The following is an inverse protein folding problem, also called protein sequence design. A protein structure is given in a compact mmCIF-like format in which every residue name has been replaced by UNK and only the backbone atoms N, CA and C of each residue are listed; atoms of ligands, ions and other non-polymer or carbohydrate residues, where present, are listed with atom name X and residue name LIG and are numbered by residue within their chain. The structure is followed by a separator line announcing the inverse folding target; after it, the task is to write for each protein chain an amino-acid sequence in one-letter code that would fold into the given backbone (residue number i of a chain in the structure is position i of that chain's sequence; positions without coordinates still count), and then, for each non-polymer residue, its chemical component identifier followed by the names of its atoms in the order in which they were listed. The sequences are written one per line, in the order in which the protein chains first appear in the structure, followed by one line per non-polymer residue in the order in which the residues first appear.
data_IF_183535634391
#
_entry.id   IF_183535634391
#
_cell.length_a   1.000
_cell.length_b   1.000
_cell.length_c   1.000
_cell.angle_alpha   90.00
_cell.angle_beta   90.00
_cell.angle_gamma   90.00
#
_symmetry.space_group_name_H-M   'P 1'
#
loop_
_entity.id
_entity.type
_entity.pdbx_description
1 polymer ?
#
# COMPACT_ATOMS: atom_id res chain seq x y z
N UNK A 1 -18.99 -14.23 -32.66
CA UNK A 1 -18.49 -12.51 -33.18
C UNK A 1 -18.55 -12.36 -31.33
N UNK A 2 -17.85 -11.79 -31.10
CA UNK A 2 -17.70 -10.87 -29.57
C UNK A 2 -17.39 -9.06 -29.95
N UNK A 3 -19.16 -9.31 -29.43
CA UNK A 3 -19.40 -7.60 -30.11
C UNK A 3 -18.34 -6.79 -28.55
N UNK A 4 -17.12 -6.52 -28.88
CA UNK A 4 -16.15 -5.46 -28.24
C UNK A 4 -17.55 -4.58 -27.37
N UNK A 5 -17.55 -4.79 -26.24
CA UNK A 5 -18.30 -3.83 -25.45
C UNK A 5 -17.59 -2.64 -24.76
N UNK A 6 -18.17 -1.61 -25.09
CA UNK A 6 -16.58 -0.49 -25.09
C UNK A 6 -17.09 0.01 -23.60
N UNK A 7 -15.43 -0.24 -22.98
CA UNK A 7 -15.35 -0.50 -21.32
C UNK A 7 -14.94 1.02 -20.60
N UNK A 8 -16.44 1.53 -20.19
CA UNK A 8 -16.56 2.73 -20.01
C UNK A 8 -15.61 2.93 -18.46
N UNK A 9 -14.16 2.70 -18.36
CA UNK A 9 -13.40 2.72 -17.66
C UNK A 9 -13.52 4.42 -16.85
N UNK A 10 -13.82 4.07 -15.93
CA UNK A 10 -13.78 5.15 -14.66
C UNK A 10 -13.03 5.20 -13.47
N UNK A 11 -12.75 6.20 -12.78
CA UNK A 11 -11.87 6.27 -11.53
C UNK A 11 -13.14 6.60 -10.06
N UNK A 12 -13.31 5.81 -9.10
CA UNK A 12 -13.88 6.47 -8.21
C UNK A 12 -13.30 6.88 -7.22
N UNK A 13 -13.14 7.95 -6.77
CA UNK A 13 -12.08 8.58 -5.48
C UNK A 13 -12.97 8.55 -4.37
N UNK A 14 -12.51 8.18 -2.97
CA UNK A 14 -12.99 8.14 -1.72
C UNK A 14 -12.35 8.86 -0.93
N UNK A 15 -12.21 10.17 -0.76
CA UNK A 15 -11.54 11.03 -0.27
C UNK A 15 -11.51 11.21 1.58
N UNK A 16 -10.38 11.33 1.99
CA UNK A 16 -10.11 11.45 3.52
C UNK A 16 -11.32 10.84 4.13
N UNK A 17 -11.13 9.16 3.86
CA UNK A 17 -11.57 8.38 4.70
C UNK A 17 -10.96 8.35 6.30
N UNK A 18 -11.86 8.81 7.40
CA UNK A 18 -11.06 8.67 8.50
C UNK A 18 -11.16 7.58 9.41
N UNK A 19 -9.95 6.29 9.47
CA UNK A 19 -10.32 4.80 10.05
C UNK A 19 -9.99 4.76 11.34
N UNK A 20 -10.84 4.19 12.55
CA UNK A 20 -10.23 4.05 13.64
C UNK A 20 -9.84 2.41 13.93
N UNK A 21 -8.96 2.12 14.69
CA UNK A 21 -8.00 1.50 15.01
C UNK A 21 -8.16 0.43 13.89
N UNK A 22 -7.29 0.79 12.62
CA UNK A 22 -7.13 -0.31 11.30
C UNK A 22 -5.39 -0.68 12.29
N UNK A 23 -5.71 -2.95 11.86
CA UNK A 23 -4.73 -3.50 11.93
C UNK A 23 -3.36 -2.04 11.44
N UNK A 24 -2.06 -2.35 12.85
CA UNK A 24 -0.79 -1.66 12.84
C UNK A 24 0.10 -3.02 12.36
N UNK A 25 -0.34 -4.43 13.12
CA UNK A 25 0.78 -5.65 12.93
C UNK A 25 0.16 -6.18 11.45
N UNK A 26 1.03 -5.68 10.42
CA UNK A 26 0.67 -6.10 8.47
C UNK A 26 1.28 -7.06 8.62
N UNK A 27 2.20 -8.04 8.85
CA UNK A 27 2.63 -9.14 8.59
C UNK A 27 3.65 -9.81 10.05
N UNK A 28 3.78 -10.76 10.02
CA UNK A 28 4.93 -11.61 10.83
C UNK A 28 6.36 -10.47 10.96
N UNK A 29 6.82 -9.86 10.43
CA UNK A 29 8.11 -9.04 9.79
C UNK A 29 8.27 -7.74 9.79
N UNK A 30 6.76 -7.00 9.97
CA UNK A 30 6.19 -5.76 9.33
C UNK A 30 5.47 -4.62 10.67
N UNK A 31 5.34 -3.85 11.03
CA UNK A 31 4.42 -3.33 11.56
C UNK A 31 4.70 -1.75 11.18
N UNK A 32 3.51 -1.01 11.03
CA UNK A 32 3.00 0.44 10.68
C UNK A 32 1.60 0.51 9.76
N UNK A 33 2.10 0.76 8.79
CA UNK A 33 0.75 1.24 7.94
C UNK A 33 0.05 -0.21 7.17
N UNK A 34 -1.57 -0.61 7.09
CA UNK A 34 -1.56 -1.96 7.19
C UNK A 34 -1.12 -2.23 5.51
N UNK A 35 -1.22 -4.09 5.92
CA UNK A 35 -1.02 -4.81 4.24
C UNK A 35 -1.64 -4.34 2.88
N UNK A 36 -1.33 -4.40 1.63
CA UNK A 36 -2.11 -3.80 0.67
C UNK A 36 -3.62 -4.69 0.46
N UNK A 37 -3.23 -6.07 0.93
CA UNK A 37 -4.24 -7.04 0.94
C UNK A 37 -5.57 -6.55 1.61
N UNK A 38 -5.22 -6.00 2.74
CA UNK A 38 -6.54 -5.38 3.17
C UNK A 38 -7.01 -4.60 2.06
N UNK A 39 -6.87 -3.83 1.49
CA UNK A 39 -7.47 -3.09 0.38
C UNK A 39 -8.13 -3.46 -0.70
N UNK A 40 -7.28 -4.34 -1.14
CA UNK A 40 -7.82 -4.94 -2.44
C UNK A 40 -9.33 -6.14 -1.84
N UNK A 41 -8.72 -6.59 -0.70
CA UNK A 41 -10.17 -6.92 0.04
C UNK A 41 -11.20 -6.16 0.19
N UNK A 42 -11.01 -5.13 0.70
CA UNK A 42 -11.81 -4.30 0.86
C UNK A 42 -13.13 -3.76 -0.27
N UNK A 43 -11.79 -3.94 -1.90
CA UNK A 43 -12.55 -3.83 -2.86
C UNK A 43 -13.57 -4.97 -3.19
N UNK A 44 -12.92 -5.97 -2.89
CA UNK A 44 -13.56 -7.35 -3.71
C UNK A 44 -15.26 -7.28 -2.48
N UNK A 45 -15.02 -6.56 -1.02
CA UNK A 45 -15.98 -6.93 -0.40
C UNK A 45 -17.12 -5.48 -0.85
N UNK A 46 -16.83 -4.56 -1.42
CA UNK A 46 -17.57 -3.34 -1.73
C UNK A 46 -18.63 -3.77 -3.23
N UNK A 47 -17.61 -5.09 -3.75
CA UNK A 47 -17.96 -5.16 -5.26
C UNK A 47 -19.22 -6.49 -4.63
N UNK A 48 -18.85 -7.36 -3.94
CA UNK A 48 -20.18 -8.15 -3.51
C UNK A 48 -21.12 -7.44 -2.56
N UNK A 49 -21.12 -6.41 -2.03
CA UNK A 49 -22.59 -5.66 -1.24
C UNK A 49 -22.85 -5.04 -2.19
N UNK A 50 -22.29 -4.48 -3.13
CA UNK A 50 -23.22 -3.16 -4.29
C UNK A 50 -23.64 -4.35 -5.29
N UNK A 51 -23.64 -5.92 -5.16
CA UNK A 51 -24.04 -6.85 -6.05
C UNK A 51 -23.69 -6.23 -7.40
N UNK A 52 -24.41 -7.26 -8.15
CA UNK A 52 -24.16 -7.28 -10.30
C UNK A 52 -24.78 -6.14 -10.50
N UNK A 53 -26.10 -6.04 -10.25
CA UNK A 53 -27.32 -4.98 -10.90
C UNK A 53 -26.95 -2.96 -10.24
N UNK A 54 -25.44 -3.33 -9.66
CA UNK A 54 -25.02 -2.30 -9.15
C UNK A 54 -24.05 -1.12 -10.85
N UNK A 55 -23.99 -1.90 -11.42
CA UNK A 55 -23.57 -1.61 -13.01
C UNK A 55 -22.33 -0.91 -12.55
N UNK A 56 -21.60 -1.50 -11.76
CA UNK A 56 -20.26 -1.33 -11.32
C UNK A 56 -18.99 -2.05 -10.94
N UNK A 57 -17.85 -2.50 -12.06
CA UNK A 57 -17.15 -3.47 -11.60
C UNK A 57 -15.63 -2.93 -10.95
N UNK A 58 -15.52 -3.13 -10.06
CA UNK A 58 -13.78 -2.89 -9.27
C UNK A 58 -12.87 -4.03 -10.12
N UNK A 59 -11.44 -2.99 -10.23
CA UNK A 59 -10.11 -3.89 -10.89
C UNK A 59 -9.00 -3.05 -9.89
N UNK A 60 -8.43 -2.33 -9.46
CA UNK A 60 -7.44 -2.03 -8.64
C UNK A 60 -7.88 -1.05 -7.97
N UNK A 61 -7.01 -0.95 -7.16
CA UNK A 61 -7.13 0.41 -5.87
C UNK A 61 -5.33 1.38 -5.80
N UNK A 62 -6.07 1.98 -5.37
CA UNK A 62 -5.29 3.27 -4.85
C UNK A 62 -5.04 3.49 -3.61
N UNK A 63 -3.46 3.98 -2.96
CA UNK A 63 -3.62 4.62 -1.59
C UNK A 63 -3.08 5.47 -1.66
N UNK A 64 -3.48 6.59 -0.66
CA UNK A 64 -3.06 7.63 -0.54
C UNK A 64 -3.27 7.86 0.89
N UNK A 65 -1.92 8.01 1.77
CA UNK A 65 -2.33 8.08 3.44
C UNK A 65 -2.03 10.17 3.98
N UNK A 66 -2.47 10.44 4.06
CA UNK A 66 -2.82 11.65 4.68
C UNK A 66 -2.12 11.28 6.60
N UNK A 67 -2.40 11.04 6.69
CA UNK A 67 -2.40 11.24 8.38
C UNK A 67 -2.04 9.70 8.55
N UNK A 68 -1.01 8.86 9.44
CA UNK A 68 -0.85 8.25 9.99
C UNK A 68 -0.47 7.98 11.23
N UNK A 69 -1.34 7.12 12.60
CA UNK A 69 -1.12 8.06 13.92
C UNK A 69 -1.14 6.37 14.65
N UNK A 70 -0.03 5.37 14.97
CA UNK A 70 0.27 4.11 15.79
C UNK A 70 0.11 4.46 16.81
N UNK A 71 -0.99 3.76 17.88
CA UNK A 71 -1.25 3.15 19.18
C UNK A 71 0.09 2.86 19.52
N UNK A 72 1.24 3.32 19.76
CA UNK A 72 2.33 2.81 20.30
C UNK A 72 3.09 3.47 21.72
N UNK A 73 3.40 2.95 22.26
CA UNK A 73 4.50 3.69 23.76
C UNK A 73 5.73 4.80 22.83
N UNK A 74 5.68 6.27 23.72
CA UNK A 74 7.00 6.93 22.91
C UNK A 74 8.27 7.25 23.79
N UNK A 75 9.04 7.41 22.93
CA UNK A 75 10.65 6.99 23.72
C UNK A 75 11.35 5.31 23.60
N UNK A 76 12.45 5.55 23.49
CA UNK A 76 12.83 4.62 23.52
C UNK A 76 13.62 4.12 22.17
N UNK A 77 14.45 3.46 22.00
CA UNK A 77 15.09 2.76 20.48
C UNK A 77 13.23 2.26 19.69
N UNK A 78 12.83 1.38 20.48
CA UNK A 78 12.04 0.10 19.85
C UNK A 78 10.77 0.71 20.63
N UNK A 79 9.81 0.21 20.07
CA UNK A 79 7.96 0.77 20.21
C UNK A 79 7.50 -0.40 20.82
N UNK A 80 6.41 -0.34 22.19
CA UNK A 80 5.49 -1.30 22.14
C UNK A 80 4.17 -0.47 21.65
N UNK A 81 3.05 -1.76 21.86
CA UNK A 81 2.01 -1.56 21.22
C UNK A 81 1.07 -0.83 22.54
N UNK A 82 -0.14 -0.20 22.55
CA UNK A 82 -1.13 0.25 23.06
C UNK A 82 -1.84 -1.25 23.22
N UNK A 83 -2.19 -2.05 24.01
CA UNK A 83 -3.27 -2.91 24.30
C UNK A 83 -4.69 -2.63 24.75
N UNK A 84 -5.80 -3.55 24.51
CA UNK A 84 -6.80 -3.00 25.29
C UNK A 84 -6.84 -4.29 26.14
N UNK A 85 -7.58 -3.74 27.22
CA UNK A 85 -8.24 -4.98 28.17
C UNK A 85 -9.50 -5.49 27.80
N UNK A 86 -8.96 -7.01 27.32
CA UNK A 86 -10.11 -7.72 27.26
C UNK A 86 -11.31 -8.41 28.42
N UNK A 87 -12.21 -8.96 28.29
CA UNK A 87 -13.23 -9.60 29.59
C UNK A 87 -12.26 -10.48 30.23
N UNK A 88 -12.60 -10.60 31.25
CA UNK A 88 -12.13 -11.64 32.45
C UNK A 88 -12.91 -13.24 31.78
N UNK A 89 -12.22 -14.19 32.28
CA UNK A 89 -12.76 -15.48 32.08
C UNK A 89 -13.54 -16.08 32.86
N UNK A 90 -14.26 -16.98 32.90
CA UNK A 90 -15.52 -17.29 33.71
C UNK A 90 -15.29 -17.27 35.03
N UNK A 91 -14.44 -17.86 35.25
CA UNK A 91 -13.72 -17.86 36.73
C UNK A 91 -13.34 -16.74 37.25
N UNK A 92 -13.31 -15.77 36.44
CA UNK A 92 -12.79 -13.64 36.78
C UNK A 92 -11.59 -14.01 36.87
N UNK A 93 -10.53 -14.85 36.35
CA UNK A 93 -9.07 -14.55 36.34
C UNK A 93 -9.55 -14.15 34.94
N UNK A 94 -7.69 -12.77 34.72
CA UNK A 94 -7.44 -12.25 33.81
C UNK A 94 -7.20 -13.39 32.19
N UNK A 95 -7.71 -13.04 31.22
CA UNK A 95 -7.44 -13.78 29.98
C UNK A 95 -6.29 -13.68 29.38
N UNK A 96 -5.26 -14.20 28.82
CA UNK A 96 -4.39 -13.66 28.07
C UNK A 96 -4.28 -13.24 27.28
N UNK A 97 -3.25 -12.00 27.35
CA UNK A 97 -2.92 -10.87 26.46
C UNK A 97 -2.19 -11.09 25.31
N UNK A 98 -3.16 -10.98 24.11
CA UNK A 98 -2.71 -11.17 22.88
C UNK A 98 -2.53 -9.79 22.06
N UNK A 99 -1.40 -9.33 21.86
CA UNK A 99 -1.04 -8.23 21.31
C UNK A 99 -1.62 -8.35 20.02
N UNK A 100 -2.31 -6.72 20.03
CA UNK A 100 -2.88 -6.29 18.64
C UNK A 100 -2.27 -4.74 18.56
N UNK A 101 -1.23 -4.38 17.25
CA UNK A 101 -1.43 -3.13 16.93
C UNK A 101 -2.44 -2.80 16.30
N UNK A 102 -2.35 -1.56 16.32
CA UNK A 102 -3.47 -0.44 16.14
C UNK A 102 -3.10 0.73 15.79
N UNK A 103 -3.77 1.30 14.77
CA UNK A 103 -3.45 2.98 14.17
C UNK A 103 -4.82 3.08 13.47
N UNK A 104 -4.72 5.09 13.84
CA UNK A 104 -6.10 5.84 13.25
C UNK A 104 -5.02 6.35 11.82
N UNK A 105 -6.06 6.16 10.80
CA UNK A 105 -5.36 6.31 9.40
C UNK A 105 -6.64 7.76 8.64
N UNK A 106 -5.92 8.71 8.33
CA UNK A 106 -6.67 9.61 7.34
C UNK A 106 -6.29 8.95 5.49
N UNK A 107 -7.15 8.40 5.37
CA UNK A 107 -6.52 8.14 3.74
C UNK A 107 -7.51 8.67 2.56
N UNK A 108 -7.06 8.19 1.29
CA UNK A 108 -7.84 8.79 0.29
C UNK A 108 -8.17 7.12 -0.79
N UNK A 109 -9.27 6.54 -1.20
CA UNK A 109 -8.88 5.47 -2.38
C UNK A 109 -9.60 5.82 -3.44
N UNK A 110 -8.36 5.38 -4.16
CA UNK A 110 -8.50 5.76 -6.09
C UNK A 110 -9.17 4.41 -6.58
N UNK A 111 -10.20 3.95 -6.93
CA UNK A 111 -10.30 3.22 -7.62
C UNK A 111 -10.38 2.76 -8.88
N UNK A 112 -9.79 2.07 -9.83
CA UNK A 112 -10.40 2.05 -11.03
C UNK A 112 -11.28 1.21 -11.18
N UNK A 113 -12.50 1.48 -11.92
CA UNK A 113 -13.50 1.09 -12.35
C UNK A 113 -14.27 0.92 -13.69
N UNK A 114 -14.91 -0.16 -14.25
CA UNK A 114 -15.59 -0.02 -15.49
C UNK A 114 -17.29 0.33 -15.46
N UNK A 115 -18.10 1.03 -16.12
CA UNK A 115 -18.99 1.49 -15.59
C UNK A 115 -20.43 0.90 -17.03
N UNK A 116 -21.29 0.31 -16.64
CA UNK A 116 -22.97 0.24 -17.38
C UNK A 116 -22.89 0.99 -18.01
N UNK A 117 -23.58 1.36 -19.24
CA UNK A 117 -23.92 2.33 -20.43
C UNK A 117 -24.91 3.35 -19.56
N UNK A 118 -25.29 2.92 -18.57
CA UNK A 118 -27.04 3.66 -17.57
C UNK A 118 -26.21 4.49 -16.93
N UNK A 119 -25.22 4.19 -16.40
CA UNK A 119 -24.46 5.32 -15.33
C UNK A 119 -23.26 5.89 -15.86
N UNK A 120 -23.63 6.33 -17.49
CA UNK A 120 -22.67 7.56 -18.04
C UNK A 120 -23.33 9.13 -17.62
N UNK A 121 -24.14 9.22 -17.20
CA UNK A 121 -24.49 11.08 -17.19
C UNK A 121 -23.57 11.29 -15.59
N UNK A 122 -23.54 12.38 -15.45
CA UNK A 122 -23.35 13.20 -14.68
C UNK A 122 -23.75 12.92 -13.02
N UNK A 123 -25.10 12.78 -13.08
CA UNK A 123 -26.18 12.68 -12.23
C UNK A 123 -26.13 11.23 -11.51
N UNK A 124 -25.68 10.24 -12.51
CA UNK A 124 -25.88 8.93 -12.10
C UNK A 124 -24.86 8.36 -11.32
N UNK A 125 -23.75 9.21 -12.14
CA UNK A 125 -22.25 8.91 -11.40
C UNK A 125 -22.35 9.87 -10.06
N UNK A 126 -22.76 10.68 -9.98
CA UNK A 126 -22.61 11.39 -8.26
C UNK A 126 -23.40 10.82 -7.33
N UNK A 127 -24.95 10.50 -7.93
CA UNK A 127 -25.58 9.62 -7.09
C UNK A 127 -24.73 8.13 -6.49
N UNK A 128 -24.32 7.52 -7.59
CA UNK A 128 -23.42 6.31 -7.24
C UNK A 128 -22.51 6.11 -6.54
N UNK A 129 -21.73 7.07 -6.75
CA UNK A 129 -20.53 7.82 -5.73
C UNK A 129 -20.88 8.17 -4.68
N UNK A 130 -21.63 9.10 -3.93
CA UNK A 130 -22.59 9.13 -2.89
C UNK A 130 -23.05 7.69 -2.29
N UNK A 131 -23.43 7.05 -3.13
CA UNK A 131 -24.44 5.94 -2.96
C UNK A 131 -23.23 4.66 -1.63
N UNK A 132 -22.04 4.79 -2.69
CA UNK A 132 -20.97 4.01 -2.27
C UNK A 132 -19.96 4.72 -1.18
N UNK A 133 -20.25 6.01 -0.97
CA UNK A 133 -19.67 6.16 0.02
C UNK A 133 -20.35 5.74 1.32
N UNK A 134 -21.88 6.18 1.41
CA UNK A 134 -23.14 6.16 2.29
C UNK A 134 -22.33 4.42 2.70
N UNK A 135 -22.38 3.31 1.61
CA UNK A 135 -22.07 1.83 1.86
C UNK A 135 -20.55 1.98 2.43
N UNK A 136 -19.57 2.63 2.58
CA UNK A 136 -18.50 2.35 2.52
C UNK A 136 -18.07 2.44 4.58
N UNK A 137 -18.99 3.74 4.61
CA UNK A 137 -19.25 4.36 5.80
C UNK A 137 -19.72 3.11 6.85
N UNK A 138 -20.37 2.01 6.92
CA UNK A 138 -20.93 1.00 7.39
C UNK A 138 -19.75 -0.26 7.53
N UNK A 139 -18.68 -0.16 6.55
CA UNK A 139 -17.68 -1.19 6.71
C UNK A 139 -16.59 -0.77 7.44
N UNK A 140 -15.79 -1.95 7.48
CA UNK A 140 -14.28 -1.95 8.14
C UNK A 140 -13.43 -1.76 6.99
N UNK A 141 -12.13 -0.81 7.09
CA UNK A 141 -10.98 -1.19 6.38
C UNK A 141 -9.92 -1.39 7.36
N UNK A 142 -8.98 -2.35 6.86
CA UNK A 142 -7.93 -2.70 7.77
C UNK A 142 -8.83 -3.08 9.33
N UNK A 143 -9.46 -3.83 9.27
CA UNK A 143 -10.17 -4.12 10.62
C UNK A 143 -10.46 -2.96 11.64
N UNK A 144 -10.14 -1.17 11.11
CA UNK A 144 -10.62 -0.68 11.86
C UNK A 144 -11.91 0.00 11.08
N UNK A 145 -12.93 0.52 11.66
CA UNK A 145 -14.06 1.45 11.65
C UNK A 145 -13.79 2.61 10.94
N UNK A 146 -14.98 2.89 9.81
CA UNK A 146 -14.53 4.40 9.29
C UNK A 146 -15.81 5.16 10.06
N UNK A 147 -15.00 6.07 10.45
CA UNK A 147 -15.30 7.38 11.11
C UNK A 147 -15.74 8.49 10.76
N UNK A 148 -17.09 9.37 10.59
CA UNK A 148 -17.65 10.62 10.29
C UNK A 148 -16.26 11.17 9.69
N UNK A 149 -16.28 12.49 8.87
CA UNK A 149 -15.45 13.74 8.99
C UNK A 149 -15.60 14.52 10.45
N UNK A 150 -14.53 15.01 10.62
CA UNK A 150 -14.67 15.72 12.09
C UNK A 150 -15.14 17.53 12.00
N UNK A 151 -16.20 17.66 12.40
CA UNK A 151 -16.86 18.81 12.25
C UNK A 151 -15.38 19.67 12.36
N UNK A 152 -15.70 20.86 11.50
CA UNK A 152 -15.27 22.10 10.88
C UNK A 152 -13.75 21.56 10.66
N UNK A 153 -12.99 20.45 10.66
CA UNK A 153 -12.25 20.92 10.07
C UNK A 153 -11.79 20.68 8.06
N UNK A 154 -12.90 20.80 7.59
CA UNK A 154 -12.89 21.33 6.24
C UNK A 154 -13.44 22.47 5.72
N UNK A 155 -13.33 23.61 5.50
CA UNK A 155 -15.12 24.53 4.99
C UNK A 155 -15.97 23.74 3.71
N UNK A 156 -15.14 23.04 3.35
CA UNK A 156 -15.78 21.99 1.88
C UNK A 156 -15.25 20.83 1.87
N UNK A 157 -16.05 19.80 2.78
CA UNK A 157 -15.36 18.39 3.35
C UNK A 157 -15.28 17.91 1.24
N UNK A 158 -14.29 16.96 1.54
CA UNK A 158 -14.19 16.50 -0.12
C UNK A 158 -15.24 15.08 0.13
N UNK A 159 -16.10 14.87 -1.03
CA UNK A 159 -17.09 13.88 -1.17
C UNK A 159 -16.46 12.96 -2.33
N UNK A 160 -17.26 11.80 -2.02
CA UNK A 160 -16.70 10.97 -3.09
C UNK A 160 -17.20 11.39 -4.08
N UNK A 161 -16.06 11.11 -5.44
CA UNK A 161 -16.78 11.06 -6.86
C UNK A 161 -16.56 9.94 -7.81
N UNK A 162 -16.93 9.65 -8.97
CA UNK A 162 -16.97 8.56 -9.98
C UNK A 162 -16.52 10.17 -11.38
N UNK A 163 -15.24 9.42 -11.62
CA UNK A 163 -15.15 10.22 -13.15
C UNK A 163 -14.85 9.18 -14.43
N UNK A 164 -15.63 9.34 -15.64
CA UNK A 164 -14.65 8.68 -16.77
C UNK A 164 -13.58 9.37 -16.56
N UNK A 165 -12.69 8.12 -17.39
CA UNK A 165 -11.01 8.39 -18.16
C UNK A 165 -11.28 8.51 -19.55
N UNK A 166 -10.67 9.65 -19.97
CA UNK A 166 -10.40 9.58 -21.32
C UNK A 166 -9.43 8.57 -21.85
N UNK A 167 -9.67 7.93 -23.20
CA UNK A 167 -8.96 7.21 -23.82
C UNK A 167 -7.87 8.13 -24.30
N UNK A 168 -7.61 9.35 -24.36
CA UNK A 168 -6.32 9.92 -24.91
C UNK A 168 -5.56 9.90 -24.17
N UNK A 169 -3.97 9.31 -23.76
CA UNK A 169 -3.20 9.15 -23.01
C UNK A 169 -2.90 10.85 -22.33
N UNK A 170 -3.09 11.99 -23.38
CA UNK A 170 -2.48 13.40 -22.85
C UNK A 170 -3.65 14.12 -21.81
N UNK A 171 -4.88 13.87 -22.05
CA UNK A 171 -5.98 14.32 -21.17
C UNK A 171 -6.46 13.48 -20.03
N UNK A 172 -5.97 12.10 -20.13
CA UNK A 172 -5.67 11.45 -18.87
C UNK A 172 -4.57 11.99 -18.46
N UNK A 173 -3.45 12.51 -18.34
CA UNK A 173 -2.19 12.62 -17.35
C UNK A 173 -2.34 13.98 -16.84
N UNK A 174 -3.16 14.44 -17.54
CA UNK A 174 -4.17 16.23 -17.41
C UNK A 174 -4.80 16.25 -15.96
N UNK A 175 -6.12 15.18 -16.46
CA UNK A 175 -6.88 14.78 -15.33
C UNK A 175 -6.04 14.08 -14.28
N UNK A 176 -5.30 13.38 -14.33
CA UNK A 176 -4.53 12.63 -13.53
C UNK A 176 -2.98 13.67 -12.53
N UNK A 177 -2.95 14.94 -13.30
CA UNK A 177 -2.36 16.11 -12.61
C UNK A 177 -3.42 16.95 -11.78
N UNK A 178 -4.47 16.56 -12.21
CA UNK A 178 -5.99 17.69 -11.31
C UNK A 178 -5.88 16.94 -9.91
N UNK A 179 -5.96 15.53 -10.25
CA UNK A 179 -6.36 14.24 -9.11
C UNK A 179 -5.15 14.45 -8.06
N UNK A 180 -4.36 14.63 -8.64
CA UNK A 180 -2.45 14.46 -7.61
C UNK A 180 -2.58 15.49 -6.48
N UNK A 181 -3.10 16.65 -7.37
CA UNK A 181 -3.12 18.05 -6.33
C UNK A 181 -4.17 18.30 -5.47
N UNK A 182 -5.79 17.14 -5.24
CA UNK A 182 -6.50 17.12 -4.43
C UNK A 182 -5.75 15.86 -3.24
N UNK A 183 -5.38 15.31 -3.93
CA UNK A 183 -4.76 14.09 -3.30
C UNK A 183 -3.28 14.23 -2.16
N UNK A 184 -3.36 15.83 -2.23
CA UNK A 184 -2.78 16.22 -1.10
C UNK A 184 -3.14 16.58 0.16
N UNK A 185 -2.45 17.12 1.93
CA UNK A 185 -1.09 17.19 1.51
C UNK A 185 -0.81 14.96 1.54
N UNK A 186 -1.14 14.05 0.89
CA UNK A 186 -0.81 12.62 1.35
C UNK A 186 0.41 12.03 0.62
N UNK A 187 0.50 10.98 0.63
CA UNK A 187 1.77 10.07 -0.11
C UNK A 187 0.98 9.12 -0.27
N UNK A 188 1.48 8.72 -1.68
CA UNK A 188 0.98 7.78 -2.34
C UNK A 188 1.66 6.33 -2.26
N UNK A 189 1.23 5.05 -1.93
CA UNK A 189 2.22 3.75 -1.81
C UNK A 189 2.32 3.12 -3.07
N UNK A 190 2.88 3.07 -3.57
CA UNK A 190 3.85 2.37 -5.02
C UNK A 190 4.98 1.03 -4.94
N UNK A 191 4.95 0.45 -5.60
CA UNK A 191 5.68 -1.14 -5.30
C UNK A 191 7.24 -0.55 -5.82
N UNK A 192 7.75 -1.10 -5.24
CA UNK A 192 9.80 -1.23 -5.40
C UNK A 192 10.19 -2.34 -5.44
N UNK A 193 9.65 -3.35 -6.35
CA UNK A 193 10.57 -4.85 -6.31
C UNK A 193 11.76 -4.41 -7.18
N UNK A 194 11.63 -3.95 -8.19
CA UNK A 194 13.04 -3.05 -8.63
C UNK A 194 14.19 -2.92 -7.40
N UNK A 195 14.26 -2.38 -6.95
CA UNK A 195 15.17 -2.55 -5.92
C UNK A 195 15.68 -3.31 -4.94
N UNK A 196 14.33 -4.34 -5.28
CA UNK A 196 14.96 -5.60 -4.70
C UNK A 196 15.94 -6.34 -4.97
N UNK A 197 15.46 -6.47 -6.60
CA UNK A 197 16.72 -7.14 -7.14
C UNK A 197 17.93 -6.72 -7.79
N UNK A 198 17.42 -5.27 -7.45
CA UNK A 198 18.91 -4.53 -7.72
C UNK A 198 19.68 -4.67 -6.79
N UNK A 199 19.29 -4.77 -5.40
CA UNK A 199 19.91 -4.75 -4.00
C UNK A 199 20.63 -5.95 -4.11
N UNK A 200 19.71 -6.90 -4.45
CA UNK A 200 20.03 -8.71 -4.69
C UNK A 200 21.40 -8.37 -5.58
N UNK A 201 21.68 -8.28 -6.58
CA UNK A 201 22.26 -7.83 -7.34
C UNK A 201 23.81 -7.40 -7.52
N UNK A 202 23.78 -6.33 -6.34
CA UNK A 202 24.53 -5.07 -5.87
C UNK A 202 25.30 -6.63 -4.57
N UNK A 203 24.47 -7.13 -3.95
CA UNK A 203 25.08 -8.02 -2.76
C UNK A 203 25.91 -9.25 -2.93
N UNK A 204 25.16 -9.58 -4.13
CA UNK A 204 25.63 -10.74 -4.73
C UNK A 204 27.56 -10.92 -5.41
N UNK A 205 27.87 -9.64 -5.84
CA UNK A 205 29.05 -8.88 -5.68
C UNK A 205 30.00 -9.10 -4.97
N UNK A 206 29.75 -8.77 -3.74
CA UNK A 206 30.77 -8.99 -2.49
C UNK A 206 30.41 -9.89 -1.59
N UNK A 207 29.40 -10.32 -1.70
CA UNK A 207 28.94 -11.58 -0.82
C UNK A 207 28.05 -12.70 -1.44
N UNK A 208 29.19 -13.96 -1.48
CA UNK A 208 28.72 -15.29 -2.21
C UNK A 208 27.80 -15.80 -1.42
N UNK A 209 26.53 -15.81 -1.97
CA UNK A 209 25.14 -16.70 -1.33
C UNK A 209 24.10 -15.60 -0.62
N UNK A 210 24.45 -14.21 -0.87
CA UNK A 210 23.06 -13.00 -0.48
C UNK A 210 21.91 -13.97 -1.19
N UNK A 211 21.10 -13.73 -0.18
CA UNK A 211 19.21 -14.14 -0.51
C UNK A 211 18.87 -12.54 -0.76
N UNK A 212 17.27 -13.05 -1.17
CA UNK A 212 16.64 -11.58 -0.91
C UNK A 212 16.15 -11.20 0.16
N UNK A 213 16.08 -12.17 1.05
CA UNK A 213 15.65 -11.72 2.74
C UNK A 213 17.14 -10.67 2.90
N UNK A 214 18.25 -10.69 2.51
CA UNK A 214 19.13 -10.22 2.85
C UNK A 214 19.56 -9.10 2.27
N UNK A 215 19.17 -8.96 0.91
CA UNK A 215 18.29 -7.68 0.43
C UNK A 215 17.39 -6.75 0.64
N UNK A 216 16.59 -7.34 1.39
CA UNK A 216 15.24 -6.91 1.75
C UNK A 216 15.67 -6.36 3.34
N UNK A 217 16.20 -7.12 4.28
CA UNK A 217 16.44 -6.70 5.01
C UNK A 217 17.86 -5.59 5.35
N UNK A 218 18.64 -5.85 4.18
CA UNK A 218 19.81 -4.64 3.80
C UNK A 218 18.56 -3.18 3.11
N UNK A 219 18.07 -3.02 2.74
CA UNK A 219 17.07 -1.99 2.06
C UNK A 219 16.32 -1.27 3.35
N UNK A 220 16.11 -1.95 4.61
CA UNK A 220 15.15 -2.00 5.66
C UNK A 220 15.99 -1.02 6.51
N UNK A 221 17.25 -1.39 6.70
CA UNK A 221 18.02 -0.82 7.99
C UNK A 221 18.67 0.18 7.23
N UNK A 222 19.23 1.24 8.31
CA UNK A 222 19.75 2.25 7.88
C UNK A 222 21.92 1.85 7.77
N UNK A 223 22.16 1.69 6.80
CA UNK A 223 23.47 1.35 6.93
C UNK A 223 25.14 2.58 6.99
N UNK A 224 25.76 2.51 7.61
CA UNK A 224 26.85 2.65 7.69
C UNK A 224 27.97 2.27 7.11
N UNK A 225 29.03 3.25 6.20
CA UNK A 225 30.15 2.84 5.90
C UNK A 225 31.20 3.14 6.33
N UNK A 226 32.25 3.02 7.10
CA UNK A 226 33.09 3.53 7.03
C UNK A 226 34.27 3.75 5.21
N UNK A 227 34.38 4.72 4.98
CA UNK A 227 35.08 5.62 3.68
C UNK A 227 36.76 5.77 4.31
N UNK A 228 37.46 4.98 3.61
CA UNK A 228 39.22 5.81 3.73
C UNK A 228 38.65 7.23 2.87
N UNK A 229 39.43 8.33 3.04
CA UNK A 229 39.64 9.62 2.24
C UNK A 229 40.60 9.46 2.22
N UNK A 230 41.79 10.27 1.21
CA UNK A 230 42.78 10.33 1.19
C UNK A 230 43.36 11.59 0.54
N UNK A 231 43.70 12.85 1.35
CA UNK A 231 43.69 14.07 1.21
C UNK A 231 45.16 14.49 1.41
N UNK A 232 45.25 15.09 0.40
CA UNK A 232 46.74 15.21 -0.35
C UNK A 232 46.77 16.89 0.62
N UNK A 233 47.79 17.34 1.18
CA UNK A 233 48.04 18.64 1.95
C UNK A 233 48.50 19.27 1.25
N UNK A 234 48.31 20.33 0.32
CA UNK A 234 48.46 21.24 -0.70
C UNK A 234 49.45 21.76 -0.35
N UNK A 235 49.86 21.81 0.86
CA UNK A 235 51.04 22.92 1.15
C UNK A 235 52.36 22.31 1.72
N UNK A 236 52.12 20.73 2.21
CA UNK A 236 53.40 19.90 2.06
C UNK A 236 53.05 18.38 1.39
N UNK A 237 52.57 18.60 0.74
CA UNK A 237 52.38 17.25 0.01
C UNK A 237 52.20 15.80 0.22
N UNK A 238 51.78 16.34 1.65
CA UNK A 238 51.94 14.58 2.48
C UNK A 238 50.17 14.23 2.68
N UNK A 239 50.15 12.34 2.47
CA UNK A 239 49.02 12.39 2.36
C UNK A 239 48.57 12.15 3.39
N UNK A 240 47.26 12.42 4.12
CA UNK A 240 46.90 12.32 5.29
C UNK A 240 45.39 11.44 4.96
N UNK A 241 45.37 10.08 5.77
CA UNK A 241 44.53 9.38 5.42
C UNK A 241 43.77 9.10 6.52
N UNK A 242 42.33 9.89 6.30
CA UNK A 242 41.18 10.06 7.20
C UNK A 242 39.95 9.31 7.09
N UNK A 243 39.11 8.85 7.98
CA UNK A 243 38.45 7.68 8.03
C UNK A 243 37.06 8.09 8.05
N UNK A 244 36.19 8.53 6.97
CA UNK A 244 34.92 8.80 7.46
C UNK A 244 33.68 7.99 7.50
N UNK A 245 32.69 8.13 8.04
CA UNK A 245 31.64 7.27 8.63
C UNK A 245 29.89 7.93 7.62
N UNK A 246 30.42 7.34 6.48
CA UNK A 246 29.09 7.93 5.26
C UNK A 246 27.99 6.73 5.84
N UNK A 247 27.00 7.40 5.71
CA UNK A 247 25.79 6.73 5.31
C UNK A 247 24.96 6.11 4.41
N UNK A 248 24.57 5.30 4.06
CA UNK A 248 24.27 4.75 2.28
C UNK A 248 22.71 5.83 1.77
N UNK A 249 23.52 6.36 0.55
CA UNK A 249 21.68 7.13 0.34
C UNK A 249 21.08 6.58 0.19
N UNK A 250 19.74 6.75 0.27
CA UNK A 250 18.07 6.49 -0.46
C UNK A 250 17.57 6.93 -1.14
N UNK A 251 16.79 6.34 -2.27
CA UNK A 251 16.20 6.77 -3.25
C UNK A 251 14.59 7.26 -2.53
N UNK A 252 14.28 8.26 -1.51
CA UNK A 252 13.38 8.49 -0.82
C UNK A 252 12.70 7.50 0.17
N UNK A 253 11.44 7.59 0.68
CA UNK A 253 10.91 6.67 1.62
C UNK A 253 10.49 5.35 0.84
N UNK A 254 11.81 4.49 1.14
CA UNK A 254 11.15 3.16 0.69
C UNK A 254 11.09 2.47 2.34
N UNK A 255 10.12 1.56 1.96
CA UNK A 255 9.23 0.54 3.09
C UNK A 255 9.32 -1.32 2.90
N UNK A 256 9.59 -1.64 4.06
CA UNK A 256 9.43 -3.28 3.92
C UNK A 256 7.76 -3.21 4.04
N UNK A 257 6.74 -4.20 3.23
CA UNK A 257 5.91 -4.35 3.16
C UNK A 257 4.89 -5.84 2.24
N UNK A 258 3.98 -6.13 3.30
CA UNK A 258 3.46 -7.17 2.98
C UNK A 258 2.98 -7.45 1.40
N UNK A 259 3.31 -7.65 0.33
CA UNK A 259 2.30 -7.82 -0.63
C UNK A 259 1.09 -8.91 -1.28
N UNK A 260 1.56 -9.77 -0.15
CA UNK A 260 0.86 -11.20 -0.64
C UNK A 260 0.99 -12.56 0.38
N UNK A 261 1.07 -13.46 -0.68
CA UNK A 261 0.92 -14.66 0.24
C UNK A 261 1.16 -15.74 -1.14
N UNK A 262 1.93 -16.64 0.06
CA UNK A 262 2.66 -17.83 -0.92
C UNK A 262 2.21 -19.35 -0.49
N UNK A 263 1.76 -20.27 -1.06
CA UNK A 263 1.41 -21.68 -0.26
C UNK A 263 2.41 -22.43 -0.19
N UNK A 264 1.82 -23.20 1.28
CA UNK A 264 3.00 -24.13 1.64
C UNK A 264 2.12 -25.39 2.08
N UNK A 265 1.11 -25.60 1.26
CA UNK A 265 0.56 -26.92 0.67
C UNK A 265 -0.24 -26.50 -0.35
N UNK A 266 -0.83 -28.06 -0.88
CA UNK A 266 -1.27 -28.26 -2.00
C UNK A 266 -2.62 -27.40 -1.73
N UNK A 267 -3.65 -27.50 -2.98
CA UNK A 267 -4.86 -27.06 -2.87
C UNK A 267 -5.85 -28.08 -2.22
N UNK A 268 -6.07 -27.80 -0.93
CA UNK A 268 -7.05 -29.23 -0.76
C UNK A 268 -8.75 -28.73 -0.75
N UNK A 269 -9.70 -29.82 -1.00
CA UNK A 269 -10.89 -29.79 -1.73
C UNK A 269 -11.84 -29.15 -0.75
N UNK A 270 -12.84 -28.99 -0.55
CA UNK A 270 -13.98 -28.10 -0.30
C UNK A 270 -14.27 -29.27 1.15
N UNK A 271 -14.25 -28.19 2.78
CA UNK A 271 -14.74 -29.61 3.27
C UNK A 271 -13.61 -30.51 4.48
N UNK A 272 -12.67 -31.01 3.53
CA UNK A 272 -11.15 -31.49 4.01
C UNK A 272 -10.51 -31.01 5.76
N UNK A 273 -10.57 -29.69 5.08
CA UNK A 273 -10.12 -28.68 6.75
C UNK A 273 -10.56 -28.57 7.36
N UNK A 274 -10.83 -29.16 8.74
CA UNK A 274 -11.15 -28.94 9.47
C UNK A 274 -10.75 -27.13 10.46
N UNK A 275 -12.14 -26.75 10.87
CA UNK A 275 -12.20 -25.51 11.54
C UNK A 275 -12.06 -24.65 10.18
N UNK A 276 -12.08 -24.56 8.93
CA UNK A 276 -12.38 -23.50 7.98
C UNK A 276 -13.23 -22.45 7.91
N UNK A 277 -13.25 -21.52 7.80
CA UNK A 277 -14.00 -20.40 7.62
C UNK A 277 -15.61 -20.77 6.49
N UNK A 278 -15.21 -21.33 5.77
CA UNK A 278 -16.58 -22.16 4.78
C UNK A 278 -16.03 -23.77 4.09
N UNK A 279 -16.73 -24.11 4.19
CA UNK A 279 -16.91 -25.76 4.18
C UNK A 279 -16.85 -25.70 2.76
N UNK A 280 -17.37 -25.28 1.92
CA UNK A 280 -17.63 -25.29 0.08
C UNK A 280 -16.52 -24.84 -0.38
N UNK A 281 -15.55 -24.38 0.45
CA UNK A 281 -14.16 -23.43 -0.95
C UNK A 281 -13.53 -24.19 -0.24
N UNK A 282 -12.33 -24.32 -1.71
CA UNK A 282 -10.93 -24.44 -1.31
C UNK A 282 -10.26 -24.17 -0.26
N UNK A 283 -9.55 -24.86 -0.05
CA UNK A 283 -8.13 -24.50 1.30
C UNK A 283 -7.11 -24.31 0.79
N UNK A 284 -6.07 -23.93 1.09
CA UNK A 284 -4.39 -23.51 1.18
C UNK A 284 -3.74 -22.94 2.42
N UNK A 285 -3.03 -23.83 2.96
CA UNK A 285 -2.08 -22.82 3.69
C UNK A 285 -1.56 -21.87 2.93
N UNK A 286 -0.89 -20.59 3.52
CA UNK A 286 -0.01 -20.07 3.12
C UNK A 286 0.68 -19.09 3.82
N UNK A 287 2.25 -18.81 3.37
CA UNK A 287 2.60 -17.54 4.26
C UNK A 287 2.60 -16.38 3.59
N UNK A 288 3.49 -15.19 4.61
CA UNK A 288 3.53 -13.82 3.84
C UNK A 288 4.26 -13.74 3.26
N UNK A 289 3.85 -13.08 1.72
CA UNK A 289 5.28 -12.79 0.80
C UNK A 289 5.11 -11.14 0.55
N UNK A 290 6.90 -10.62 0.75
CA UNK A 290 7.23 -9.39 1.15
C UNK A 290 7.76 -8.86 0.40
N UNK A 291 7.78 -7.77 -0.06
CA UNK A 291 8.55 -6.65 -0.82
C UNK A 291 9.12 -5.49 -0.46
N UNK A 292 9.35 -4.55 -1.43
CA UNK A 292 9.74 -3.33 -0.94
C UNK A 292 8.91 -2.08 -1.67
N UNK A 293 7.87 -1.67 -1.03
CA UNK A 293 7.22 -0.14 -1.49
C UNK A 293 8.16 1.17 -1.17
N UNK A 294 7.21 2.12 -1.60
CA UNK A 294 7.69 3.66 -1.27
C UNK A 294 7.05 4.35 -1.04
N UNK A 295 6.53 5.47 -0.26
CA UNK A 295 5.89 6.43 -0.19
C UNK A 295 6.16 7.59 -0.94
N UNK A 296 5.54 8.37 -1.95
CA UNK A 296 6.03 8.97 -2.52
C UNK A 296 4.73 10.01 -2.84
N UNK A 297 5.32 11.75 -2.79
CA UNK A 297 4.21 12.44 -3.12
C UNK A 297 3.27 12.18 -4.70
N UNK A 298 2.12 12.22 -4.68
CA UNK A 298 1.59 12.33 -5.68
C UNK A 298 1.66 12.77 -6.95
N UNK A 299 2.39 14.05 -7.09
CA UNK A 299 2.47 14.80 -8.12
C UNK A 299 3.80 14.21 -8.59
N UNK A 300 4.63 13.14 -7.91
CA UNK A 300 5.58 12.77 -8.79
C UNK A 300 5.37 11.68 -9.73
N UNK A 301 3.88 10.95 -9.61
CA UNK A 301 3.38 10.07 -10.24
C UNK A 301 3.37 10.69 -11.76
N UNK A 302 3.04 9.93 -12.83
CA UNK A 302 2.92 10.19 -14.09
C UNK A 302 1.35 9.84 -14.78
N UNK A 303 0.76 8.97 -14.39
CA UNK A 303 -0.13 8.02 -15.01
C UNK A 303 -1.00 7.60 -13.45
N UNK A 304 -2.19 7.28 -14.08
CA UNK A 304 -3.00 6.18 -12.73
C UNK A 304 -2.58 5.25 -12.59
N UNK A 305 -1.82 4.51 -13.77
CA UNK A 305 -1.73 3.55 -13.72
C UNK A 305 -0.55 3.38 -12.90
N UNK A 306 0.50 4.11 -12.17
CA UNK A 306 1.33 3.96 -11.62
C UNK A 306 0.67 4.34 -9.66
N UNK A 307 -0.05 4.35 -9.82
CA UNK A 307 -0.90 4.32 -8.09
C UNK A 307 -1.52 2.86 -7.66
N UNK A 308 -1.77 2.32 -8.77
CA UNK A 308 -3.29 1.04 -8.68
C UNK A 308 -2.50 0.20 -8.57
N UNK A 309 -3.00 -0.84 -7.58
CA UNK A 309 -2.70 -2.42 -7.28
C UNK A 309 -3.85 -3.15 -7.74
N UNK A 310 -3.32 -3.91 -8.36
CA UNK A 310 -4.46 -5.09 -9.39
C UNK A 310 -3.72 -6.16 -8.26
N UNK A 311 -4.93 -7.39 -7.45
CA UNK A 311 -4.89 -8.50 -6.99
C UNK A 311 -4.35 -8.90 -8.19
N UNK A 312 -3.28 -10.25 -8.07
CA UNK A 312 -2.90 -11.25 -9.42
C UNK A 312 -2.68 -12.61 -8.56
N UNK A 313 -3.08 -13.63 -9.42
CA UNK A 313 -2.66 -14.86 -8.55
C UNK A 313 -2.19 -15.99 -9.92
N UNK A 314 -1.14 -17.11 -9.54
CA UNK A 314 -0.38 -17.44 -9.99
C UNK A 314 -0.08 -18.68 -9.43
N UNK A 315 -0.22 -19.85 -9.74
CA UNK A 315 0.43 -21.00 -9.49
C UNK A 315 0.93 -21.30 -7.31
N UNK A 316 -0.06 -20.92 -6.76
CA UNK A 316 0.23 -21.23 -5.34
C UNK A 316 0.75 -19.20 -4.60
N UNK A 317 1.03 -18.39 -5.83
CA UNK A 317 1.10 -16.86 -5.34
C UNK A 317 -0.23 -16.24 -5.52
N UNK A 318 -0.28 -15.48 -4.58
CA UNK A 318 -1.11 -14.59 -4.34
C UNK A 318 -0.59 -13.61 -3.83
N UNK A 319 -0.80 -12.33 -4.98
CA UNK A 319 0.13 -10.89 -4.35
C UNK A 319 -0.76 -9.94 -4.97
N UNK A 320 -0.95 -8.82 -3.93
CA UNK A 320 -0.94 -7.59 -5.03
C UNK A 320 0.03 -7.37 -5.71
N UNK A 321 0.22 -6.30 -7.44
CA UNK A 321 0.72 -6.12 -8.07
C UNK A 321 0.64 -4.62 -8.16
N UNK A 322 1.47 -3.86 -8.59
CA UNK A 322 1.77 -2.40 -8.64
C UNK A 322 2.16 -1.71 -9.87
N UNK A 323 1.83 -1.26 -11.03
CA UNK A 323 2.84 -1.43 -12.15
C UNK A 323 3.98 -0.02 -11.92
N UNK A 324 3.91 0.28 -11.05
CA UNK A 324 4.89 2.28 -11.08
C UNK A 324 6.53 1.08 -11.35
N UNK A 325 6.45 2.09 -12.31
CA UNK A 325 8.09 2.41 -12.41
C UNK A 325 9.06 3.79 -12.32
N UNK A 326 10.03 3.15 -11.31
CA UNK A 326 10.55 4.89 -10.63
C UNK A 326 11.07 5.25 -12.26
N UNK A 327 11.31 6.69 -12.89
CA UNK A 327 11.75 7.26 -13.75
C UNK A 327 13.51 6.75 -13.73
N UNK A 328 13.99 6.47 -14.85
CA UNK A 328 15.63 6.01 -14.39
C UNK A 328 16.45 7.16 -14.38
N UNK A 329 17.50 6.95 -13.46
CA UNK A 329 18.04 8.38 -12.79
C UNK A 329 18.97 8.64 -13.78
N UNK A 330 18.59 10.05 -14.34
CA UNK A 330 19.42 11.37 -14.97
C UNK A 330 20.81 10.98 -14.84
N UNK A 331 21.73 10.32 -15.73
CA UNK A 331 23.23 10.30 -15.41
C UNK A 331 23.75 11.45 -14.60
N UNK A 332 24.37 11.13 -13.63
CA UNK A 332 24.93 12.15 -12.55
C UNK A 332 25.87 12.89 -13.35
N UNK A 333 25.63 14.06 -14.32
CA UNK A 333 27.09 14.72 -14.72
C UNK A 333 28.29 14.97 -13.80
N UNK A 334 29.35 14.38 -14.25
CA UNK A 334 30.43 14.51 -13.22
C UNK A 334 30.36 16.30 -13.31
N UNK A 335 30.65 16.18 -12.05
CA UNK A 335 31.16 18.09 -11.64
C UNK A 335 32.56 18.12 -12.09
N UNK A 336 32.24 18.95 -13.08
CA UNK A 336 33.98 19.32 -13.43
C UNK A 336 34.37 20.40 -12.12
#
# INVERSE_FOLDING_TARGET
MTTEQTRNKALLVLPRLRVQNANAISSPMTWGFPAITAFTGLMTALTRLLGPDAGIAFYSVGIVCHSFEPQVTQGGYTRSFHLTRNPVLQDGSTAAIVEEGRAHLDITLVFEVELAAALLSEAERAQLAAHIGDVLAGMRIAGGSVVPPLPGKFRNPPRPSLKLVSDDPEERRKEFRKLSRRLLPGFALVSRDDLLQTRLAELQKTTLGATLLDAWLDLSRLNHRAVRQKTVDEKTGDTIETVEWVTDSRPGWIVPMPVGFAALSELHDPGTVAGARDPNLPFQFVESVYSMGQWINPLRLTDISDLLWEPFHDSGLYRCFNAYQAPSPLPVSPTT
#
